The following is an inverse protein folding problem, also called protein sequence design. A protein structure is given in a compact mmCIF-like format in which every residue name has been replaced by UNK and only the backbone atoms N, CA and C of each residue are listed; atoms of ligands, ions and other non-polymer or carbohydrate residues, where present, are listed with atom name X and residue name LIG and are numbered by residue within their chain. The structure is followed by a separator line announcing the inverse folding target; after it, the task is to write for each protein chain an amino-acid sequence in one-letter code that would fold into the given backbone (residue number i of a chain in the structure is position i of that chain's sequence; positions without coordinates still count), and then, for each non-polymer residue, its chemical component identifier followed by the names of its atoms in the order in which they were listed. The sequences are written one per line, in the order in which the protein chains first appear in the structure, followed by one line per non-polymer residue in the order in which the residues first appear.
data_IF_488447359989
#
_entry.id   IF_488447359989
#
_cell.length_a   1.000
_cell.length_b   1.000
_cell.length_c   1.000
_cell.angle_alpha   90.00
_cell.angle_beta   90.00
_cell.angle_gamma   90.00
#
_symmetry.space_group_name_H-M   'P 1'
#
loop_
_entity.id
_entity.type
_entity.pdbx_description
1 polymer ?
#
# COMPACT_ATOMS: atom_id res chain seq x y z
N UNK A 1 -14.76 -22.34 14.33
CA UNK A 1 -14.70 -21.39 13.68
C UNK A 1 -16.11 -20.54 13.06
N UNK A 2 -15.74 -19.12 13.18
CA UNK A 2 -16.63 -18.67 13.52
C UNK A 2 -17.36 -18.26 12.12
N UNK A 3 -18.97 -17.93 11.64
CA UNK A 3 -19.44 -17.03 10.52
C UNK A 3 -19.54 -15.21 10.32
N UNK A 4 -19.02 -14.91 9.81
CA UNK A 4 -19.44 -13.44 9.64
C UNK A 4 -19.70 -12.98 7.99
N UNK A 5 -20.59 -11.78 8.17
CA UNK A 5 -20.86 -11.33 7.02
C UNK A 5 -20.19 -9.99 6.77
N UNK A 6 -19.60 -10.19 5.35
CA UNK A 6 -19.60 -8.68 5.05
C UNK A 6 -19.91 -8.31 3.61
N UNK A 7 -19.85 -6.88 3.55
CA UNK A 7 -20.34 -6.31 2.12
C UNK A 7 -19.04 -5.80 1.66
N UNK A 8 -19.37 -6.56 0.30
CA UNK A 8 -18.36 -5.93 -0.83
C UNK A 8 -18.61 -5.25 -2.20
N UNK A 9 -18.12 -4.69 -2.91
CA UNK A 9 -18.59 -3.91 -4.10
C UNK A 9 -18.08 -4.94 -5.19
N UNK A 10 -19.08 -4.73 -6.50
CA UNK A 10 -18.44 -5.67 -7.69
C UNK A 10 -16.76 -6.06 -7.69
N UNK A 11 -16.46 -4.61 -7.65
CA UNK A 11 -14.86 -4.42 -7.88
C UNK A 11 -14.16 -5.89 -6.74
N UNK A 12 -14.27 -5.78 -5.40
CA UNK A 12 -13.97 -6.48 -4.63
C UNK A 12 -14.37 -7.81 -5.09
N UNK A 13 -15.18 -8.41 -5.24
CA UNK A 13 -15.90 -9.21 -5.06
C UNK A 13 -15.14 -10.36 -6.69
N UNK A 14 -15.15 -9.02 -7.89
CA UNK A 14 -14.27 -10.04 -8.88
C UNK A 14 -12.72 -9.97 -8.26
N UNK A 15 -12.30 -8.97 -7.85
CA UNK A 15 -11.04 -9.35 -7.14
C UNK A 15 -10.43 -10.75 -6.47
N UNK A 16 -11.61 -11.05 -5.62
CA UNK A 16 -11.84 -11.88 -4.44
C UNK A 16 -11.40 -13.17 -5.42
N UNK A 17 -12.52 -13.67 -6.79
CA UNK A 17 -12.59 -14.45 -7.79
C UNK A 17 -11.22 -14.39 -8.54
N UNK A 18 -10.31 -13.36 -8.56
CA UNK A 18 -9.10 -13.49 -9.56
C UNK A 18 -8.38 -14.06 -8.17
N UNK A 19 -8.31 -14.05 -7.01
CA UNK A 19 -7.14 -14.35 -5.97
C UNK A 19 -7.48 -15.97 -6.17
N UNK A 20 -8.90 -16.11 -6.06
CA UNK A 20 -8.83 -17.51 -5.65
C UNK A 20 -8.28 -18.45 -6.92
N UNK A 21 -8.54 -18.11 -8.28
CA UNK A 21 -7.99 -18.75 -9.47
C UNK A 21 -6.97 -18.39 -9.78
N UNK A 22 -6.15 -17.71 -9.31
CA UNK A 22 -4.76 -17.16 -9.59
C UNK A 22 -4.01 -18.23 -8.70
N UNK A 23 -4.34 -18.33 -7.48
CA UNK A 23 -3.71 -19.48 -6.27
C UNK A 23 -4.45 -20.95 -6.12
N UNK A 24 -4.89 -21.17 -7.26
CA UNK A 24 -6.13 -22.47 -7.10
C UNK A 24 -6.91 -22.54 -5.97
N UNK A 25 -7.57 -21.64 -5.11
CA UNK A 25 -7.86 -22.25 -4.36
C UNK A 25 -9.56 -22.55 -4.42
N UNK A 26 -10.08 -22.99 -3.51
CA UNK A 26 -11.30 -23.57 -3.47
C UNK A 26 -12.56 -22.55 -3.56
N UNK A 27 -12.47 -21.55 -3.10
CA UNK A 27 -13.51 -20.67 -3.12
C UNK A 27 -12.97 -18.94 -2.28
N UNK A 28 -14.35 -18.68 -2.22
CA UNK A 28 -14.02 -17.08 -1.89
C UNK A 28 -13.83 -17.11 -0.48
N UNK A 29 -14.10 -17.79 0.24
CA UNK A 29 -13.50 -18.16 2.10
C UNK A 29 -12.24 -18.32 2.18
N UNK A 30 -11.24 -19.21 1.30
CA UNK A 30 -10.20 -19.51 1.24
C UNK A 30 -9.14 -18.06 0.67
N UNK A 31 -9.76 -17.45 -0.40
CA UNK A 31 -9.25 -16.38 -1.03
C UNK A 31 -9.31 -14.66 0.49
N UNK A 32 -10.39 -15.23 1.06
CA UNK A 32 -10.36 -14.57 2.29
C UNK A 32 -9.26 -14.51 3.20
N UNK A 33 -9.15 -15.50 3.70
CA UNK A 33 -8.45 -16.63 4.64
C UNK A 33 -6.54 -15.68 4.16
N UNK A 34 -6.49 -16.40 3.26
CA UNK A 34 -5.27 -16.12 2.19
C UNK A 34 -5.15 -14.94 2.00
N UNK A 35 -5.94 -13.28 1.83
CA UNK A 35 -5.56 -12.20 1.52
C UNK A 35 -5.80 -11.70 3.19
N UNK A 36 -6.05 -12.36 4.45
CA UNK A 36 -5.87 -11.56 5.35
C UNK A 36 -4.28 -12.08 5.99
N UNK A 37 -4.02 -13.19 5.95
CA UNK A 37 -2.66 -13.63 5.92
C UNK A 37 -1.65 -12.93 5.19
N UNK A 38 -1.77 -12.14 3.92
CA UNK A 38 -1.10 -11.48 2.97
C UNK A 38 -0.77 -10.22 3.92
N UNK A 39 -2.05 -9.83 4.55
CA UNK A 39 -2.19 -8.51 5.06
C UNK A 39 -1.69 -8.50 6.62
N UNK A 40 -1.48 -9.65 6.90
CA UNK A 40 -0.73 -9.66 8.52
C UNK A 40 0.51 -9.81 8.39
N UNK A 41 1.14 -10.44 7.18
CA UNK A 41 2.25 -10.36 7.20
C UNK A 41 3.00 -9.51 6.80
N UNK A 42 2.37 -8.51 5.59
CA UNK A 42 2.89 -6.89 5.68
C UNK A 42 2.89 -6.40 6.72
N UNK A 43 2.03 -6.47 7.65
CA UNK A 43 1.76 -5.31 8.65
C UNK A 43 2.62 -5.62 9.88
N UNK A 44 3.56 -7.54 9.83
CA UNK A 44 4.62 -7.48 10.95
C UNK A 44 5.79 -7.04 10.43
N UNK A 45 6.08 -6.99 8.83
CA UNK A 45 7.12 -6.20 8.16
C UNK A 45 7.13 -4.99 8.92
N UNK A 46 6.02 -4.59 8.74
CA UNK A 46 6.47 -2.82 9.07
C UNK A 46 6.14 -2.26 10.55
N UNK A 47 6.21 -3.35 11.72
CA UNK A 47 5.80 -3.41 12.97
C UNK A 47 7.42 -3.62 13.67
N UNK A 48 8.23 -4.07 12.90
CA UNK A 48 9.99 -4.36 13.23
C UNK A 48 10.51 -2.29 12.86
N UNK A 49 9.92 -1.59 12.73
CA UNK A 49 10.26 -0.10 12.92
C UNK A 49 10.65 0.50 13.83
N UNK A 50 11.81 -0.20 14.19
CA UNK A 50 12.34 0.46 15.41
C UNK A 50 13.69 1.21 15.03
N UNK A 51 13.83 2.61 15.67
CA UNK A 51 14.72 3.16 15.27
C UNK A 51 14.81 3.73 13.92
N UNK A 52 16.16 4.11 12.93
CA UNK A 52 16.34 4.37 12.15
C UNK A 52 15.72 3.34 10.67
N UNK A 53 14.21 3.86 10.09
CA UNK A 53 14.34 3.12 8.82
C UNK A 53 14.72 3.48 7.43
N UNK A 54 15.03 3.10 6.72
CA UNK A 54 15.58 3.25 5.17
C UNK A 54 14.75 2.78 4.04
N UNK A 55 14.30 3.10 2.55
CA UNK A 55 14.07 2.41 2.31
C UNK A 55 13.56 3.10 1.10
N UNK A 56 13.24 2.67 0.18
CA UNK A 56 12.59 2.70 -1.37
C UNK A 56 11.06 2.58 -1.24
N UNK A 57 10.38 3.76 -1.00
CA UNK A 57 8.84 3.88 -1.27
C UNK A 57 8.28 3.90 -2.52
N UNK A 58 7.42 3.00 -3.00
CA UNK A 58 6.79 2.85 -4.54
C UNK A 58 5.47 3.18 -4.17
N UNK A 59 4.73 4.19 -5.51
CA UNK A 59 3.47 4.36 -4.98
C UNK A 59 2.77 4.44 -6.34
N UNK A 60 2.22 3.87 -7.06
CA UNK A 60 1.08 4.21 -8.13
C UNK A 60 -0.27 4.59 -7.70
N UNK A 61 -0.33 5.96 -8.68
CA UNK A 61 -1.80 6.28 -8.57
C UNK A 61 -2.47 6.75 -9.76
N UNK A 62 -3.78 7.56 -9.64
CA UNK A 62 -3.72 8.38 -10.80
C UNK A 62 -3.52 9.59 -11.12
N UNK A 63 -3.17 9.79 -12.57
CA UNK A 63 -2.72 11.15 -12.80
C UNK A 63 -3.36 12.66 -12.09
N UNK A 64 -4.49 12.75 -12.51
CA UNK A 64 -4.98 13.73 -11.96
C UNK A 64 -5.53 13.98 -10.18
N UNK A 65 -4.84 12.86 -9.56
CA UNK A 65 -5.15 12.67 -8.23
C UNK A 65 -3.90 13.36 -7.71
N UNK A 66 -2.73 14.43 -8.23
CA UNK A 66 -2.01 14.69 -7.89
C UNK A 66 -1.52 15.31 -6.32
N UNK A 67 -2.74 16.29 -6.20
CA UNK A 67 -3.08 16.96 -4.76
C UNK A 67 -2.61 16.72 -3.63
N UNK A 68 -3.10 15.16 -3.41
CA UNK A 68 -3.41 14.59 -1.97
C UNK A 68 -1.46 14.00 -2.09
N UNK A 69 -1.22 13.73 -3.43
CA UNK A 69 0.68 13.09 -3.27
C UNK A 69 1.39 14.68 -2.71
N UNK A 70 1.31 15.74 -3.34
CA UNK A 70 2.43 16.85 -3.17
C UNK A 70 1.97 16.69 -1.61
N UNK A 71 0.73 16.49 -1.06
CA UNK A 71 0.24 17.30 -0.15
C UNK A 71 1.35 16.66 1.09
N UNK A 72 0.50 15.45 0.85
CA UNK A 72 1.73 14.01 1.74
C UNK A 72 3.36 14.12 1.27
N UNK A 73 3.68 14.16 0.01
CA UNK A 73 5.43 14.64 0.17
C UNK A 73 5.88 15.78 0.97
N UNK A 74 4.85 17.17 1.03
CA UNK A 74 5.19 18.01 1.81
C UNK A 74 5.03 17.56 3.33
N UNK A 75 3.88 17.63 3.86
CA UNK A 75 3.73 17.29 5.43
C UNK A 75 5.60 15.74 5.47
N UNK A 76 5.67 15.44 4.85
CA UNK A 76 6.99 13.99 5.55
C UNK A 76 8.11 14.76 4.53
N UNK A 77 8.55 16.03 4.08
CA UNK A 77 9.61 16.20 3.38
C UNK A 77 11.26 16.24 4.61
N UNK A 78 10.91 16.09 5.68
CA UNK A 78 12.30 15.86 6.10
C UNK A 78 12.52 13.98 6.49
N UNK A 79 11.50 12.95 6.19
CA UNK A 79 11.68 11.73 5.92
C UNK A 79 12.02 11.40 4.03
N UNK A 80 11.86 12.74 3.25
CA UNK A 80 11.84 12.04 2.08
C UNK A 80 13.46 12.56 1.53
N UNK A 81 14.66 11.49 1.28
CA UNK A 81 15.72 12.31 1.17
C UNK A 81 15.66 12.69 -0.72
N UNK A 82 14.72 11.74 -1.28
CA UNK A 82 15.06 12.13 -2.85
C UNK A 82 13.60 11.16 -3.52
N UNK A 83 13.18 12.33 -4.30
CA UNK A 83 11.74 11.62 -5.34
C UNK A 83 12.15 11.96 -6.68
N UNK A 84 11.27 10.71 -7.71
CA UNK A 84 11.41 10.49 -8.89
C UNK A 84 9.86 10.68 -9.13
N UNK A 85 9.39 11.54 -9.71
CA UNK A 85 8.00 11.04 -10.34
C UNK A 85 7.81 11.12 -12.14
N UNK A 86 7.56 9.88 -12.23
CA UNK A 86 7.18 8.97 -13.93
C UNK A 86 5.87 8.95 -14.12
N UNK A 87 5.30 9.43 -15.39
CA UNK A 87 4.19 9.11 -16.14
C UNK A 87 4.16 7.74 -16.77
N UNK A 88 2.79 6.69 -16.18
CA UNK A 88 2.99 5.52 -16.82
C UNK A 88 1.71 5.35 -17.67
N UNK A 89 1.55 4.29 -18.80
CA UNK A 89 0.68 4.57 -19.57
C UNK A 89 -1.08 4.11 -18.33
N UNK A 90 -2.34 4.59 -19.43
CA UNK A 90 -3.08 4.52 -18.29
C UNK A 90 -3.51 5.69 -17.71
N UNK A 91 -3.15 6.55 -17.68
CA UNK A 91 -3.42 7.77 -17.00
C UNK A 91 -2.62 7.49 -15.79
N UNK A 92 -1.80 7.19 -15.00
CA UNK A 92 -1.34 6.58 -14.29
C UNK A 92 0.39 7.61 -13.84
N UNK A 93 0.41 7.53 -12.82
CA UNK A 93 1.77 7.76 -12.33
C UNK A 93 2.64 7.27 -11.25
N UNK A 94 3.98 7.34 -11.15
CA UNK A 94 4.60 6.37 -10.65
C UNK A 94 5.74 7.15 -9.90
N UNK A 95 5.67 7.25 -8.24
CA UNK A 95 6.59 8.09 -7.35
C UNK A 95 7.11 7.39 -6.55
N UNK A 96 8.58 7.22 -6.62
CA UNK A 96 9.75 6.71 -6.12
C UNK A 96 10.10 7.52 -4.93
N UNK A 97 10.37 7.21 -3.83
CA UNK A 97 10.65 8.04 -3.11
C UNK A 97 11.59 7.24 -2.19
N UNK A 98 13.04 8.02 -1.51
CA UNK A 98 14.08 7.29 -0.90
C UNK A 98 13.74 7.86 0.17
N UNK A 99 13.58 7.03 1.22
CA UNK A 99 12.87 7.91 2.56
C UNK A 99 13.82 6.99 3.59
N UNK A 100 14.29 7.83 5.11
CA UNK A 100 14.94 7.71 6.12
C UNK A 100 14.61 8.49 6.98
N UNK A 101 14.29 7.98 8.23
CA UNK A 101 13.93 8.30 9.21
C UNK A 101 13.60 7.49 10.58
N UNK A 102 12.98 8.23 11.35
CA UNK A 102 12.45 7.46 12.80
C UNK A 102 11.32 6.69 12.41
N UNK A 103 11.30 5.01 12.54
CA UNK A 103 10.19 4.06 12.07
C UNK A 103 8.82 4.75 12.60
N UNK A 104 9.12 5.21 13.49
CA UNK A 104 7.48 5.55 13.88
C UNK A 104 6.88 7.00 12.85
N UNK A 105 7.73 7.82 12.36
CA UNK A 105 7.33 8.77 11.62
C UNK A 105 7.21 8.07 10.03
N UNK A 106 8.18 7.04 9.49
CA UNK A 106 7.46 6.50 8.37
C UNK A 106 6.49 5.80 8.43
N UNK A 107 6.10 5.07 9.41
CA UNK A 107 4.65 4.23 9.77
C UNK A 107 3.48 5.21 9.63
N UNK A 108 3.70 6.34 10.63
CA UNK A 108 2.38 7.58 10.09
C UNK A 108 2.25 7.75 8.33
N UNK A 109 3.70 8.13 7.83
CA UNK A 109 3.41 8.71 6.84
C UNK A 109 2.38 7.57 5.55
N UNK A 110 3.28 6.26 5.51
CA UNK A 110 2.02 4.86 5.38
C UNK A 110 1.15 5.05 5.53
N UNK A 111 0.61 5.21 7.00
CA UNK A 111 -0.68 4.78 7.18
C UNK A 111 -1.30 6.32 6.68
N UNK A 112 -0.95 7.20 6.59
CA UNK A 112 -1.78 8.34 5.83
C UNK A 112 -1.43 8.09 4.09
N UNK A 113 -0.83 7.55 3.89
CA UNK A 113 -1.39 6.85 2.31
C UNK A 113 -2.23 5.90 1.80
N UNK A 114 -2.32 5.15 2.71
CA UNK A 114 -3.32 4.07 3.15
C UNK A 114 -4.75 4.76 2.85
N UNK A 115 -4.72 5.70 4.14
CA UNK A 115 -5.82 5.92 4.91
C UNK A 115 -6.23 7.40 3.39
N UNK A 116 -5.55 7.93 2.57
CA UNK A 116 -6.46 8.49 1.56
C UNK A 116 -6.85 8.02 0.76
N UNK A 117 -6.72 6.26 0.35
CA UNK A 117 -6.99 5.24 -0.10
C UNK A 117 -7.24 5.50 -2.00
N UNK A 118 -5.99 6.42 -2.57
CA UNK A 118 -6.11 6.52 -3.54
C UNK A 118 -4.86 6.05 -4.40
N UNK A 119 -4.16 5.70 -3.78
CA UNK A 119 -2.90 4.90 -4.63
C UNK A 119 -3.10 3.35 -5.06
N UNK A 120 -3.46 3.04 -6.07
CA UNK A 120 -3.37 1.92 -6.55
C UNK A 120 -2.39 0.89 -6.18
N UNK A 121 -1.27 0.82 -6.16
CA UNK A 121 -0.11 -0.17 -5.60
C UNK A 121 0.37 0.96 -4.77
N UNK A 122 1.13 0.30 -3.40
CA UNK A 122 1.96 1.08 -2.36
C UNK A 122 2.99 -0.44 -2.15
N UNK A 123 4.09 0.15 -1.99
CA UNK A 123 5.37 -0.72 -1.51
C UNK A 123 6.61 0.05 -0.69
N UNK A 124 6.79 -0.38 0.35
CA UNK A 124 8.14 0.14 1.02
C UNK A 124 9.09 -1.12 0.93
N UNK A 125 10.20 -1.06 0.51
CA UNK A 125 11.08 -2.05 0.40
C UNK A 125 12.09 -1.06 0.71
N UNK A 126 12.79 -2.19 2.30
CA UNK A 126 13.48 -1.58 2.99
C UNK A 126 14.56 -2.38 3.07
N UNK A 127 15.62 -1.60 3.76
CA UNK A 127 17.41 -2.51 4.23
C UNK A 127 17.13 -3.33 5.54
#
# INVERSE_FOLDING_TARGET
MSIISISLDDESISSLDMIAKSYNLKGRSDAVRMSIKSAVAELKETDDFNGLVEGVLIIVHEHHDDSWMNMIQHRNESLIKTQLHSHLADRKCLELMIVSGEGNDVRRMLQEIHTANKASYVKLVRN
#
